data_IF_625568702775
#
_entry.id   IF_625568702775
#
_cell.length_a   1.000
_cell.length_b   1.000
_cell.length_c   1.000
_cell.angle_alpha   90.00
_cell.angle_beta   90.00
_cell.angle_gamma   90.00
#
_symmetry.space_group_name_H-M   'P 1'
#
loop_
_entity.id
_entity.type
_entity.pdbx_description
1 polymer ?
#
# COMPACT_ATOMS: atom_id res chain seq x y z
N UNK A 1 -6.38 -4.24 -34.80
CA UNK A 1 -6.52 -4.10 -33.09
C UNK A 1 -6.25 -2.57 -33.24
N UNK A 2 -7.77 -1.86 -33.36
CA UNK A 2 -7.18 -0.12 -33.33
C UNK A 2 -6.89 -0.24 -31.63
N UNK A 3 -5.63 0.59 -31.28
CA UNK A 3 -5.39 1.31 -30.02
C UNK A 3 -6.57 1.52 -29.07
N UNK A 4 -7.06 0.91 -28.52
CA UNK A 4 -7.92 1.46 -27.41
C UNK A 4 -7.39 2.36 -26.86
N UNK A 5 -8.30 3.70 -26.39
CA UNK A 5 -7.36 4.63 -26.26
C UNK A 5 -7.77 4.54 -24.53
N UNK A 6 -6.25 4.96 -24.13
CA UNK A 6 -5.88 5.08 -22.74
C UNK A 6 -7.50 5.25 -22.10
N UNK A 7 -7.53 4.02 -21.65
CA UNK A 7 -9.03 3.52 -20.33
C UNK A 7 -8.62 3.96 -18.75
N UNK A 8 -7.33 4.56 -18.46
CA UNK A 8 -7.09 4.67 -17.13
C UNK A 8 -7.21 5.90 -16.82
N UNK A 9 -7.65 6.62 -16.45
CA UNK A 9 -7.64 8.16 -15.82
C UNK A 9 -6.52 8.67 -15.75
N UNK A 10 -5.97 9.63 -15.78
CA UNK A 10 -4.87 10.61 -15.92
C UNK A 10 -4.02 10.58 -13.79
N UNK A 11 -5.07 10.76 -12.78
CA UNK A 11 -4.82 10.57 -11.89
C UNK A 11 -4.05 9.12 -11.49
N UNK A 12 -5.10 8.09 -11.83
CA UNK A 12 -4.83 6.82 -11.30
C UNK A 12 -3.49 5.96 -12.15
N UNK A 13 -3.09 6.86 -13.02
CA UNK A 13 -1.81 6.30 -14.18
C UNK A 13 -0.63 7.11 -13.44
N UNK A 14 -0.60 8.43 -12.97
CA UNK A 14 0.26 8.73 -12.28
C UNK A 14 0.75 8.53 -11.03
N UNK A 15 -0.80 8.16 -10.40
CA UNK A 15 -0.45 7.86 -9.25
C UNK A 15 0.30 6.36 -8.58
N UNK A 16 -0.51 5.24 -9.16
CA UNK A 16 -0.31 3.92 -9.49
C UNK A 16 1.05 3.83 -10.05
N UNK A 17 1.39 4.41 -10.95
CA UNK A 17 2.98 4.27 -11.95
C UNK A 17 4.18 5.11 -10.74
N UNK A 18 3.84 6.14 -10.54
CA UNK A 18 5.03 7.12 -9.74
C UNK A 18 5.06 7.23 -8.13
N UNK A 19 3.71 7.52 -7.99
CA UNK A 19 3.33 8.29 -6.46
C UNK A 19 3.81 6.77 -5.40
N UNK A 20 2.75 6.04 -5.78
CA UNK A 20 2.57 4.71 -5.12
C UNK A 20 4.05 3.64 -5.05
N UNK A 21 4.46 3.22 -6.38
CA UNK A 21 5.98 2.55 -5.94
C UNK A 21 6.98 3.59 -5.39
N UNK A 22 7.02 4.70 -5.54
CA UNK A 22 8.11 5.64 -4.18
C UNK A 22 7.48 5.67 -3.19
N UNK A 23 6.69 5.51 -2.51
CA UNK A 23 5.94 5.57 -0.97
C UNK A 23 6.22 3.96 -0.80
N UNK A 24 6.15 2.83 -1.32
CA UNK A 24 6.85 1.51 -1.58
C UNK A 24 8.20 1.14 -1.38
N UNK A 25 8.64 1.86 -1.60
CA UNK A 25 10.40 2.02 -2.24
C UNK A 25 10.74 2.81 -0.42
N UNK A 26 9.97 3.99 -0.58
CA UNK A 26 10.21 4.59 0.88
C UNK A 26 10.12 3.77 1.90
N UNK A 27 9.43 3.16 1.98
CA UNK A 27 8.50 2.26 3.34
C UNK A 27 9.58 0.79 3.81
N UNK A 28 9.96 0.16 2.11
CA UNK A 28 11.13 -0.79 2.01
C UNK A 28 12.16 -0.54 2.38
N UNK A 29 12.87 0.70 2.09
CA UNK A 29 14.34 1.36 2.59
C UNK A 29 14.21 1.70 3.91
N UNK A 30 13.16 2.50 4.61
CA UNK A 30 13.10 2.80 6.25
C UNK A 30 13.04 1.42 6.67
N UNK A 31 12.38 0.69 6.69
CA UNK A 31 12.33 -0.70 7.66
C UNK A 31 13.86 -1.89 6.95
N UNK A 32 14.18 -1.24 5.84
CA UNK A 32 16.17 -2.16 6.52
C UNK A 32 16.69 -1.20 6.74
N UNK A 33 16.88 0.17 6.75
CA UNK A 33 17.51 0.75 7.12
C UNK A 33 17.45 1.88 8.84
N UNK A 34 16.32 1.62 9.12
CA UNK A 34 16.08 1.69 10.50
C UNK A 34 14.84 0.85 10.93
N UNK A 35 14.97 -0.56 11.40
CA UNK A 35 13.99 -1.53 11.48
C UNK A 35 13.32 -0.84 13.28
N UNK A 36 14.33 -0.38 14.02
CA UNK A 36 13.94 0.09 15.44
C UNK A 36 12.92 0.85 15.51
N UNK A 37 13.13 2.19 14.33
CA UNK A 37 11.94 2.90 14.47
C UNK A 37 10.73 2.79 13.62
N UNK A 38 10.48 1.61 12.80
CA UNK A 38 9.50 1.52 12.19
C UNK A 38 8.43 0.30 13.34
N UNK A 39 9.38 -0.55 13.72
CA UNK A 39 9.04 -1.49 14.98
C UNK A 39 8.46 -0.24 15.99
N UNK A 40 9.47 0.82 16.83
CA UNK A 40 9.05 1.58 17.49
C UNK A 40 7.19 2.47 17.19
N UNK A 41 6.89 2.10 15.67
CA UNK A 41 5.64 2.75 14.89
C UNK A 41 4.96 1.61 15.09
N UNK A 42 5.41 0.39 14.77
CA UNK A 42 4.06 -0.65 14.97
C UNK A 42 3.85 -1.27 16.30
N UNK A 43 4.61 -1.45 17.14
CA UNK A 43 4.72 -2.52 18.21
C UNK A 43 5.68 -1.64 19.24
N UNK A 44 5.50 -0.36 19.95
CA UNK A 44 6.22 0.64 20.54
C UNK A 44 6.61 -0.25 21.93
N UNK A 45 5.91 -1.11 22.61
CA UNK A 45 5.61 -1.88 23.74
C UNK A 45 6.95 -3.14 23.29
N UNK A 46 6.92 -3.42 22.29
CA UNK A 46 7.90 -4.56 21.86
C UNK A 46 9.76 -4.21 21.07
N UNK A 47 9.27 -2.85 21.25
CA UNK A 47 10.81 -2.16 20.41
C UNK A 47 11.47 -2.10 21.67
N UNK A 48 11.77 -2.41 22.99
CA UNK A 48 12.55 -2.56 23.81
C UNK A 48 13.05 -4.18 24.12
N UNK A 49 12.05 -4.96 23.21
CA UNK A 49 12.35 -6.44 23.46
C UNK A 49 13.25 -6.69 21.62
N UNK A 50 13.50 -5.47 20.60
CA UNK A 50 13.83 -5.52 19.53
C UNK A 50 15.56 -5.51 19.97
N UNK A 51 15.77 -6.74 20.04
CA UNK A 51 17.44 -6.66 19.67
C UNK A 51 17.78 -6.92 18.33
N UNK A 52 18.63 -6.74 17.61
CA UNK A 52 19.19 -7.24 16.06
C UNK A 52 19.61 -8.48 16.45
N UNK A 53 20.22 -8.97 16.97
CA UNK A 53 20.20 -10.39 17.11
C UNK A 53 18.55 -11.40 17.65
N UNK A 54 17.72 -10.85 17.92
CA UNK A 54 16.34 -11.54 17.94
C UNK A 54 16.41 -12.30 16.54
N UNK A 55 16.66 -13.20 15.81
CA UNK A 55 16.68 -13.76 14.62
C UNK A 55 14.98 -13.78 14.13
N UNK A 56 14.08 -13.89 14.36
CA UNK A 56 12.30 -14.31 14.09
C UNK A 56 12.02 -12.37 13.40
N UNK A 57 11.95 -11.53 14.06
CA UNK A 57 11.64 -10.05 13.93
C UNK A 57 12.71 -9.45 13.02
N UNK A 58 13.72 -9.57 12.48
CA UNK A 58 14.63 -8.88 11.63
C UNK A 58 14.54 -9.75 10.51
N UNK A 59 14.33 -11.22 10.75
CA UNK A 59 13.45 -12.28 9.32
C UNK A 59 12.33 -10.83 8.54
N UNK A 60 11.58 -11.54 9.79
CA UNK A 60 10.10 -10.83 9.44
C UNK A 60 9.88 -9.47 8.56
N UNK A 61 10.65 -8.65 9.22
CA UNK A 61 10.83 -7.17 8.58
C UNK A 61 11.62 -6.91 7.21
N UNK A 62 12.26 -7.90 7.01
CA UNK A 62 13.18 -7.77 5.56
C UNK A 62 12.10 -8.76 4.58
N UNK A 63 11.65 -9.74 5.12
CA UNK A 63 10.16 -10.42 4.47
C UNK A 63 9.03 -9.12 4.23
N UNK A 64 8.97 -8.66 4.65
CA UNK A 64 7.81 -7.50 4.82
C UNK A 64 8.38 -6.30 3.91
N UNK A 65 9.76 -5.90 3.78
CA UNK A 65 10.42 -4.90 3.16
C UNK A 65 10.29 -5.58 1.72
N UNK A 66 11.35 -7.00 1.31
CA UNK A 66 10.95 -7.27 -0.13
C UNK A 66 9.17 -7.78 -0.60
N UNK A 67 8.35 -7.92 0.48
CA UNK A 67 7.36 -7.76 -0.14
C UNK A 67 7.23 -6.43 -0.39
N UNK A 68 6.86 -5.28 -0.25
CA UNK A 68 6.60 -4.00 -0.31
C UNK A 68 7.64 -3.36 -1.80
N UNK A 69 8.93 -3.89 -1.93
CA UNK A 69 9.57 -3.89 -3.27
C UNK A 69 8.72 -4.62 -4.15
N UNK A 70 8.57 -5.51 -4.10
CA UNK A 70 7.82 -6.91 -5.21
C UNK A 70 6.48 -5.57 -5.59
N UNK A 71 5.91 -5.27 -4.57
CA UNK A 71 4.65 -4.03 -5.30
C UNK A 71 5.22 -2.89 -5.64
N UNK A 72 5.95 -2.26 -5.56
CA UNK A 72 6.48 -1.04 -6.14
C UNK A 72 7.69 -1.96 -7.45
N UNK A 73 7.92 -2.77 -7.68
CA UNK A 73 8.45 -3.09 -9.06
C UNK A 73 7.39 -3.77 -9.73
N UNK A 74 6.55 -4.62 -9.73
CA UNK A 74 5.65 -4.71 -10.39
C UNK A 74 4.43 -3.27 -10.90
N UNK A 75 4.39 -2.43 -9.91
CA UNK A 75 3.67 -1.19 -10.45
C UNK A 75 4.93 -0.61 -11.45
N UNK A 76 5.45 -0.55 -10.94
CA UNK A 76 6.36 0.62 -12.04
C UNK A 76 6.63 -0.14 -13.63
N UNK A 77 7.03 -1.95 -13.44
CA UNK A 77 6.98 -2.38 -14.69
C UNK A 77 5.93 -3.01 -15.52
N UNK A 78 5.15 -3.54 -14.45
CA UNK A 78 3.54 -3.94 -15.18
C UNK A 78 2.91 -2.94 -15.71
N UNK A 79 2.55 -2.04 -15.05
CA UNK A 79 1.63 -0.91 -14.83
C UNK A 79 1.96 -0.05 -16.52
N UNK A 80 3.44 0.25 -16.72
CA UNK A 80 3.70 1.44 -17.43
C UNK A 80 3.79 0.15 -19.03
N UNK A 81 3.47 -0.83 -19.16
CA UNK A 81 3.58 -2.22 -19.98
C UNK A 81 2.42 -2.19 -20.67
N UNK A 82 1.08 -2.13 -20.27
CA UNK A 82 -0.55 -2.30 -20.60
C UNK A 82 -1.28 -1.27 -20.31
N UNK A 83 -2.07 -0.93 -21.14
CA UNK A 83 -3.16 -0.22 -20.56
C UNK A 83 -4.60 -1.04 -20.10
N UNK A 84 -4.50 -1.91 -19.96
CA UNK A 84 -5.39 -3.22 -20.15
C UNK A 84 -6.22 -3.00 -18.32
N UNK A 85 -7.37 -2.25 -18.41
CA UNK A 85 -8.11 -2.28 -16.83
C UNK A 85 -8.44 -3.44 -16.12
N UNK A 86 -8.38 -4.76 -16.83
CA UNK A 86 -8.25 -5.46 -15.76
C UNK A 86 -6.64 -6.29 -15.37
N UNK A 87 -6.32 -6.03 -15.91
CA UNK A 87 -4.56 -5.85 -15.32
C UNK A 87 -4.29 -5.11 -14.20
N UNK A 88 -4.77 -3.69 -14.26
CA UNK A 88 -4.59 -2.37 -13.29
C UNK A 88 -5.32 -2.86 -12.32
N UNK A 89 -6.82 -3.29 -12.90
CA UNK A 89 -7.37 -3.46 -11.27
C UNK A 89 -6.87 -5.03 -10.43
N UNK A 90 -6.22 -5.92 -10.95
CA UNK A 90 -5.93 -7.11 -10.36
C UNK A 90 -4.78 -6.82 -10.01
N UNK A 91 -3.70 -6.50 -10.15
CA UNK A 91 -2.70 -5.73 -9.74
C UNK A 91 -2.74 -4.84 -7.88
N UNK A 92 -3.83 -3.71 -8.58
CA UNK A 92 -3.98 -3.00 -7.35
C UNK A 92 -5.40 -3.85 -6.31
N UNK A 93 -6.10 -4.95 -6.61
CA UNK A 93 -6.82 -5.55 -5.63
C UNK A 93 -5.34 -6.30 -4.67
N UNK A 94 -4.63 -7.23 -5.54
CA UNK A 94 -3.25 -7.74 -4.82
C UNK A 94 -2.84 -7.02 -4.06
N UNK A 95 -2.35 -5.58 -4.08
CA UNK A 95 -2.10 -4.80 -2.81
C UNK A 95 -2.67 -4.10 -1.79
N UNK A 96 -4.28 -3.93 -2.21
CA UNK A 96 -4.78 -3.79 -1.51
C UNK A 96 -4.98 -5.05 -0.45
N UNK A 97 -5.17 -6.03 -0.69
CA UNK A 97 -5.38 -7.21 0.32
C UNK A 97 -3.66 -7.13 1.04
N UNK A 98 -2.83 -6.35 0.78
CA UNK A 98 -1.75 -6.09 1.64
C UNK A 98 -1.97 -4.93 2.24
N UNK A 99 -2.51 -4.31 2.01
CA UNK A 99 -3.16 -2.73 2.98
C UNK A 99 -3.86 -3.07 3.74
N UNK A 100 -5.00 -4.27 3.72
CA UNK A 100 -5.98 -4.70 4.47
C UNK A 100 -5.25 -5.49 5.65
N UNK A 101 -4.63 -6.56 5.23
CA UNK A 101 -3.74 -7.06 6.36
C UNK A 101 -3.00 -6.40 6.74
N UNK A 102 -2.45 -5.46 6.56
CA UNK A 102 -1.49 -4.09 7.20
C UNK A 102 -2.31 -3.55 8.29
N UNK A 103 -3.80 -3.24 8.05
CA UNK A 103 -4.17 -2.52 8.60
C UNK A 103 -4.66 -3.36 9.69
N UNK A 104 -5.05 -4.73 9.23
CA UNK A 104 -5.57 -5.40 10.03
C UNK A 104 -4.57 -6.01 11.59
N UNK A 105 -3.15 -5.71 11.13
CA UNK A 105 -2.12 -6.20 11.55
C UNK A 105 -1.69 -5.21 12.88
N UNK A 106 -2.52 -3.64 12.40
CA UNK A 106 -1.86 -2.47 13.60
C UNK A 106 -3.03 -3.11 14.59
N UNK A 107 -4.38 -2.73 14.06
CA UNK A 107 -5.19 -2.62 14.91
C UNK A 107 -5.61 -3.73 16.29
N UNK A 108 -4.80 -5.34 15.14
CA UNK A 108 -4.89 -6.35 16.45
C UNK A 108 -3.62 -6.13 17.10
N UNK A 109 -2.37 -5.80 17.14
CA UNK A 109 -1.36 -4.92 17.90
C UNK A 109 -1.66 -3.97 18.98
N UNK A 110 -2.49 -3.02 18.46
CA UNK A 110 -2.91 -2.09 19.07
C UNK A 110 -3.92 -2.31 20.59
N UNK A 111 -4.50 -3.52 19.63
CA UNK A 111 -5.66 -4.24 20.93
C UNK A 111 -5.14 -5.57 21.89
N UNK A 112 -3.96 -5.89 21.45
CA UNK A 112 -2.83 -6.61 22.32
C UNK A 112 -2.05 -5.77 23.41
N UNK A 113 -2.13 -4.38 23.47
CA UNK A 113 -1.52 -3.43 23.72
C UNK A 113 -2.39 -2.53 25.00
N UNK A 114 -3.53 -3.05 24.53
CA UNK A 114 -4.74 -1.82 25.44
C UNK A 114 -4.86 -0.51 24.85
N UNK A 115 -4.29 -0.13 23.75
CA UNK A 115 -4.10 1.21 23.25
C UNK A 115 -5.13 1.20 21.90
N UNK A 116 -6.14 0.99 21.85
CA UNK A 116 -7.42 1.06 21.25
C UNK A 116 -7.49 2.33 20.99
N UNK A 117 -7.39 2.84 22.12
CA UNK A 117 -7.96 4.59 22.14
C UNK A 117 -7.18 5.20 21.48
N UNK A 118 -7.99 6.39 20.59
CA UNK A 118 -6.89 7.55 20.00
C UNK A 118 -6.29 8.38 20.81
N UNK A 119 -6.79 8.42 22.36
CA UNK A 119 -5.91 9.56 22.85
C UNK A 119 -4.33 8.71 23.57
N UNK A 120 -4.30 7.68 23.21
CA UNK A 120 -3.52 6.58 23.63
C UNK A 120 -1.97 6.44 22.49
N UNK A 121 -2.71 6.70 21.67
CA UNK A 121 -1.75 6.67 19.76
C UNK A 121 -1.02 7.98 19.85
N UNK A 122 -0.01 7.90 19.58
CA UNK A 122 1.06 8.94 19.05
C UNK A 122 0.45 9.27 17.93
N UNK A 123 1.20 10.65 17.30
CA UNK A 123 0.94 11.24 16.04
C UNK A 123 1.89 10.39 15.52
N UNK A 124 2.73 9.89 15.54
CA UNK A 124 3.29 8.59 14.48
C UNK A 124 2.17 7.79 14.49
N UNK A 125 1.74 6.85 15.02
CA UNK A 125 1.14 6.37 15.10
C UNK A 125 -0.33 6.16 13.74
N UNK A 126 -1.24 7.56 14.05
CA UNK A 126 -2.13 7.74 13.30
C UNK A 126 -1.61 8.21 12.19
N UNK A 127 -0.59 9.16 12.03
CA UNK A 127 0.02 9.65 10.62
C UNK A 127 0.11 8.06 9.74
N UNK A 128 0.77 7.08 10.41
CA UNK A 128 0.91 6.01 9.70
C UNK A 128 -0.41 5.50 9.04
N UNK A 129 -1.09 4.86 10.01
CA UNK A 129 -2.66 4.17 9.76
C UNK A 129 -3.21 4.86 8.85
N UNK A 130 -3.80 6.31 9.31
CA UNK A 130 -4.11 7.06 8.09
C UNK A 130 -3.53 6.82 6.76
N UNK A 131 -2.29 6.91 6.71
CA UNK A 131 -1.38 7.25 5.37
C UNK A 131 -1.68 5.35 4.70
N UNK A 132 -1.68 4.58 5.28
CA UNK A 132 -2.47 3.15 4.98
C UNK A 132 -3.63 3.47 4.45
N UNK A 133 -4.29 3.71 5.48
CA UNK A 133 -6.36 3.76 4.99
C UNK A 133 -6.10 4.27 3.52
N UNK A 134 -5.43 6.20 3.35
CA UNK A 134 -5.82 6.70 2.05
C UNK A 134 -4.83 5.70 0.98
N UNK A 135 -4.54 5.10 0.99
CA UNK A 135 -3.56 4.33 -0.22
C UNK A 135 -4.79 2.91 -0.13
N UNK A 136 -5.21 2.28 0.87
CA UNK A 136 -6.12 2.03 0.60
C UNK A 136 -7.16 2.10 -0.46
N UNK A 137 -7.99 3.28 0.05
CA UNK A 137 -9.12 4.23 -0.39
C UNK A 137 -9.02 4.32 -2.03
N UNK A 138 -8.01 4.89 -2.06
CA UNK A 138 -7.91 4.76 -4.26
C UNK A 138 -7.45 3.61 -4.35
N UNK A 139 -6.95 2.55 -3.92
CA UNK A 139 -7.43 1.19 -4.48
C UNK A 139 -8.50 0.92 -4.47
N UNK A 140 -9.14 0.67 -3.55
CA UNK A 140 -10.69 0.15 -2.98
C UNK A 140 -11.61 1.54 -4.27
N UNK A 141 -11.48 2.56 -4.78
CA UNK A 141 -12.13 3.36 -5.22
C UNK A 141 -11.67 3.00 -6.93
N UNK A 142 -10.31 2.25 -7.36
CA UNK A 142 -10.12 2.21 -8.50
C UNK A 142 -10.83 0.80 -8.93
N UNK A 143 -10.48 -0.06 -8.20
CA UNK A 143 -11.07 -1.18 -8.03
C UNK A 143 -12.84 -1.18 -8.48
N UNK A 144 -13.11 -0.70 -7.68
CA UNK A 144 -14.82 -0.42 -7.92
C UNK A 144 -15.44 -0.03 -9.31
N UNK A 145 -14.10 0.73 -9.77
CA UNK A 145 -14.14 1.50 -11.02
C UNK A 145 -15.15 2.98 -11.24
N UNK A 146 -14.37 3.97 -9.59
CA UNK A 146 -14.67 4.82 -9.65
C UNK A 146 -13.77 5.50 -10.49
N UNK A 147 -14.42 6.68 -11.14
CA UNK A 147 -13.68 7.40 -12.35
C UNK A 147 -12.91 7.00 -13.73
N UNK A 148 -13.49 5.74 -13.87
CA UNK A 148 -13.15 5.15 -15.18
C UNK A 148 -14.52 5.59 -16.21
N UNK A 149 -14.16 5.51 -17.03
CA UNK A 149 -14.80 5.62 -18.41
C UNK A 149 -15.26 4.44 -18.98
N UNK A 150 -16.82 4.50 -18.53
CA UNK A 150 -17.19 3.14 -19.64
C UNK A 150 -17.62 3.76 -20.81
N UNK A 151 -16.70 2.69 -22.44
CA UNK A 151 -17.06 3.09 -23.64
C UNK A 151 -17.83 3.18 -24.37
N UNK A 152 -19.05 2.62 -23.24
CA UNK A 152 -20.55 2.97 -23.59
C UNK A 152 -21.20 4.33 -23.86
N UNK A 153 -20.79 5.27 -23.23
CA UNK A 153 -21.11 7.00 -23.09
C UNK A 153 -20.55 7.25 -24.33
N UNK A 154 -19.66 6.73 -25.41
CA UNK A 154 -19.48 7.68 -26.36
C UNK A 154 -20.55 7.31 -27.63
N UNK A 155 -20.90 6.48 -27.34
CA UNK A 155 -22.88 5.99 -28.32
C UNK A 155 -23.53 7.22 -28.03
N UNK A 156 -24.06 7.03 -26.29
CA UNK A 156 -25.00 8.29 -26.54
C UNK A 156 -24.90 9.89 -26.82
N UNK A 157 -23.77 10.02 -27.44
CA UNK A 157 -23.49 11.13 -28.26
C UNK A 157 -23.19 11.60 -29.26
N UNK A 158 -23.84 10.59 -30.31
CA UNK A 158 -23.67 10.89 -31.82
C UNK A 158 -24.71 10.61 -32.08
#
# INVERSE_FOLDING_TARGET
>A
MSPSRSNIPPFYRLWFTTVDPALWLFGAFTTLTKPASVLNALAPDHAGSFSPGVPPIAFLLQQSAGARMMCAFTDIFLLRRTNEVPVWKTQQASILCYNLVSLGSMLWSWKQQGRLSLDVLGSGDLIHFASVVVLAAIRAAFCAGIGLREDGDAWKRR
#
